data_IF_990247317434
#
_entry.id   IF_990247317434
#
_cell.length_a   1.000
_cell.length_b   1.000
_cell.length_c   1.000
_cell.angle_alpha   90.00
_cell.angle_beta   90.00
_cell.angle_gamma   90.00
#
_symmetry.space_group_name_H-M   'P 1'
#
loop_
_entity.id
_entity.type
_entity.pdbx_description
1 polymer ?
#
# COMPACT_ATOMS: atom_id res chain seq x y z
N UNK A 1 -8.99 10.28 -33.05
CA UNK A 1 -8.25 9.94 -31.42
C UNK A 1 -9.84 10.52 -30.69
N UNK A 2 -10.65 10.49 -29.91
CA UNK A 2 -11.20 10.78 -29.23
C UNK A 2 -11.03 11.79 -28.24
N UNK A 3 -11.85 12.76 -27.79
CA UNK A 3 -11.85 14.30 -27.55
C UNK A 3 -10.78 14.15 -25.98
N UNK A 4 -11.54 12.87 -25.23
CA UNK A 4 -10.38 12.30 -24.00
C UNK A 4 -9.22 12.06 -23.93
N UNK A 5 -8.68 11.67 -25.42
CA UNK A 5 -7.16 11.49 -25.54
C UNK A 5 -6.22 12.95 -25.83
N UNK A 6 -6.80 13.61 -25.79
CA UNK A 6 -6.31 15.25 -26.24
C UNK A 6 -5.39 15.64 -24.79
N UNK A 7 -6.14 15.41 -23.94
CA UNK A 7 -6.00 15.57 -22.76
C UNK A 7 -4.50 14.86 -21.89
N UNK A 8 -3.72 14.09 -23.40
CA UNK A 8 -2.72 13.21 -22.40
C UNK A 8 -1.27 13.74 -23.03
N UNK A 9 -1.50 15.05 -24.14
CA UNK A 9 -0.37 15.72 -24.17
C UNK A 9 -0.05 16.74 -23.66
N UNK A 10 1.32 16.76 -23.01
CA UNK A 10 1.99 18.24 -22.31
C UNK A 10 2.95 18.52 -23.26
N UNK A 11 2.50 20.02 -23.62
CA UNK A 11 3.86 20.85 -24.33
C UNK A 11 4.18 21.61 -23.03
N UNK A 12 5.72 22.08 -22.84
CA UNK A 12 6.21 22.71 -21.70
C UNK A 12 7.73 23.35 -22.87
N UNK A 13 7.40 24.69 -23.19
CA UNK A 13 8.74 25.68 -23.24
C UNK A 13 9.42 26.31 -21.91
N UNK A 14 10.61 26.40 -21.54
CA UNK A 14 11.33 27.08 -20.25
C UNK A 14 11.29 28.15 -21.18
N UNK A 15 12.36 28.18 -22.37
CA UNK A 15 12.65 29.06 -23.27
C UNK A 15 12.06 28.93 -24.63
N UNK A 16 12.35 29.83 -25.66
CA UNK A 16 11.97 29.66 -27.26
C UNK A 16 12.89 29.09 -27.82
N UNK A 17 13.91 27.83 -27.09
CA UNK A 17 14.57 27.43 -27.52
C UNK A 17 14.25 25.61 -27.01
N UNK A 18 13.51 25.82 -26.49
CA UNK A 18 13.84 23.92 -25.08
C UNK A 18 12.09 24.18 -25.22
N UNK A 19 11.63 22.70 -25.63
CA UNK A 19 10.48 22.16 -25.26
C UNK A 19 10.43 20.59 -25.60
N UNK A 20 9.39 20.52 -24.57
CA UNK A 20 9.28 18.87 -24.03
C UNK A 20 7.70 18.61 -24.57
N UNK A 21 7.51 17.24 -25.21
CA UNK A 21 5.75 17.01 -25.42
C UNK A 21 5.74 15.85 -24.90
N UNK A 22 5.48 15.30 -23.99
CA UNK A 22 4.98 14.16 -23.42
C UNK A 22 3.70 13.70 -23.75
N UNK A 23 3.56 12.13 -23.98
CA UNK A 23 2.38 11.33 -24.31
C UNK A 23 3.05 9.68 -23.15
N UNK A 24 1.48 9.33 -23.08
CA UNK A 24 1.71 8.15 -22.07
C UNK A 24 3.02 7.24 -23.39
N UNK A 25 3.27 7.16 -24.83
CA UNK A 25 4.27 6.30 -24.82
C UNK A 25 5.70 6.93 -24.81
N UNK A 26 5.79 8.24 -25.35
CA UNK A 26 6.84 8.82 -25.95
C UNK A 26 6.99 9.93 -25.63
N UNK A 27 8.05 10.62 -25.08
CA UNK A 27 8.49 12.02 -25.18
C UNK A 27 9.38 12.50 -26.15
N UNK A 28 9.27 13.71 -26.51
CA UNK A 28 9.88 14.57 -27.30
C UNK A 28 10.60 15.52 -26.24
N UNK A 29 11.77 15.84 -26.38
CA UNK A 29 13.09 16.69 -25.52
C UNK A 29 13.64 17.46 -26.51
N UNK A 30 13.83 18.70 -26.54
CA UNK A 30 14.60 19.68 -27.62
C UNK A 30 14.83 20.67 -26.19
N UNK A 31 16.47 20.29 -26.23
CA UNK A 31 17.38 21.35 -25.54
C UNK A 31 18.19 21.71 -25.86
N UNK A 32 18.50 23.34 -25.80
CA UNK A 32 19.53 23.87 -26.93
C UNK A 32 21.12 23.47 -26.17
N UNK A 33 21.17 23.03 -25.38
CA UNK A 33 22.83 21.88 -24.71
C UNK A 33 22.82 20.57 -24.69
N UNK A 34 23.62 20.24 -25.62
CA UNK A 34 23.70 18.49 -26.02
C UNK A 34 24.03 17.85 -24.38
N UNK A 35 24.77 18.51 -23.30
CA UNK A 35 25.10 17.79 -22.36
C UNK A 35 23.83 17.93 -21.40
N UNK A 36 22.68 18.89 -21.46
CA UNK A 36 21.76 19.07 -20.64
C UNK A 36 20.86 18.14 -20.51
N UNK A 37 20.63 16.75 -19.67
CA UNK A 37 19.85 15.85 -19.61
C UNK A 37 18.88 15.87 -18.16
N UNK A 38 18.68 16.56 -18.03
CA UNK A 38 17.79 17.21 -16.86
C UNK A 38 16.21 16.85 -16.81
N UNK A 39 16.07 16.95 -18.33
CA UNK A 39 14.56 16.53 -18.34
C UNK A 39 14.30 15.29 -18.72
N UNK A 40 15.09 14.64 -19.11
CA UNK A 40 15.15 12.94 -19.24
C UNK A 40 15.30 12.19 -18.34
N UNK A 41 15.91 12.78 -17.64
CA UNK A 41 16.32 12.04 -15.97
C UNK A 41 14.99 12.49 -15.23
N UNK A 42 14.55 13.05 -14.82
CA UNK A 42 13.23 13.39 -14.70
C UNK A 42 12.19 13.03 -14.97
N UNK A 43 12.08 12.33 -16.59
CA UNK A 43 11.19 11.23 -16.91
C UNK A 43 11.29 10.54 -16.39
N UNK A 44 12.86 9.80 -16.72
CA UNK A 44 13.07 8.25 -16.12
C UNK A 44 12.87 8.16 -14.83
N UNK A 45 13.22 9.10 -13.73
CA UNK A 45 12.23 9.33 -12.07
C UNK A 45 11.14 8.77 -12.08
N UNK A 46 10.49 9.62 -12.93
CA UNK A 46 9.10 9.55 -12.86
C UNK A 46 8.28 8.62 -13.41
N UNK A 47 8.91 7.58 -14.46
CA UNK A 47 8.74 6.11 -14.99
C UNK A 47 9.54 5.12 -14.13
N UNK A 48 10.47 5.33 -13.15
CA UNK A 48 10.79 4.37 -12.25
C UNK A 48 9.92 4.52 -11.12
N UNK A 49 9.40 5.83 -10.63
CA UNK A 49 8.24 5.62 -9.77
C UNK A 49 6.93 5.19 -10.36
N UNK A 50 6.36 5.08 -11.41
CA UNK A 50 5.37 4.65 -11.71
C UNK A 50 5.42 3.33 -12.02
N UNK A 51 6.79 2.99 -12.06
CA UNK A 51 7.21 0.82 -11.82
C UNK A 51 6.74 0.88 -10.51
N UNK A 52 7.25 1.06 -9.74
CA UNK A 52 7.10 1.33 -8.18
C UNK A 52 6.06 0.80 -7.43
N UNK A 53 5.12 1.95 -7.92
CA UNK A 53 3.30 1.64 -7.62
C UNK A 53 2.81 0.53 -8.23
N UNK A 54 3.41 0.11 -9.60
CA UNK A 54 2.58 -0.66 -10.11
C UNK A 54 2.51 -2.05 -9.83
N UNK A 55 4.10 -2.43 -9.20
CA UNK A 55 4.36 -3.38 -8.64
C UNK A 55 3.75 -3.99 -7.12
N UNK A 56 3.70 -2.24 -6.20
CA UNK A 56 3.19 -2.91 -4.92
C UNK A 56 1.77 -3.16 -5.16
N UNK A 57 1.53 -2.32 -6.58
CA UNK A 57 -0.42 -2.73 -6.21
C UNK A 57 -0.55 -4.21 -6.91
N UNK A 58 0.25 -4.73 -7.84
CA UNK A 58 0.11 -6.33 -8.05
C UNK A 58 0.77 -7.06 -6.96
N UNK A 59 1.38 -6.55 -5.82
CA UNK A 59 1.95 -7.03 -4.08
C UNK A 59 0.43 -7.29 -3.66
N UNK A 60 -0.10 -6.37 -3.53
CA UNK A 60 -1.64 -6.04 -3.00
C UNK A 60 -2.53 -6.99 -3.33
N UNK A 61 -2.60 -6.84 -4.64
CA UNK A 61 -3.62 -7.96 -4.87
C UNK A 61 -3.63 -9.39 -5.04
N UNK A 62 -2.16 -9.92 -5.41
CA UNK A 62 -1.97 -11.32 -4.84
C UNK A 62 -2.17 -11.63 -3.34
N UNK A 63 -1.88 -10.47 -2.14
CA UNK A 63 -1.77 -10.89 -0.95
C UNK A 63 -3.60 -10.65 -0.34
N UNK A 64 -4.08 -9.92 -1.06
CA UNK A 64 -5.43 -9.61 -0.53
C UNK A 64 -5.88 -11.26 -0.56
N UNK A 65 -6.47 -11.80 -1.70
CA UNK A 65 -7.30 -13.53 -1.34
C UNK A 65 -6.58 -13.92 -0.70
N UNK A 66 -5.17 -14.22 -0.58
CA UNK A 66 -4.47 -14.52 0.48
C UNK A 66 -4.77 -14.72 2.14
N UNK A 67 -5.25 -13.42 2.23
CA UNK A 67 -5.23 -12.78 3.69
C UNK A 67 -6.87 -13.29 3.71
N UNK A 68 -7.89 -13.20 2.70
CA UNK A 68 -9.50 -13.63 2.95
C UNK A 68 -9.16 -15.24 2.70
N UNK A 69 -8.13 -15.86 2.20
CA UNK A 69 -8.24 -17.40 2.48
C UNK A 69 -8.42 -17.56 3.95
N UNK A 70 -6.99 -17.28 4.09
CA UNK A 70 -6.15 -17.41 5.71
C UNK A 70 -7.70 -17.52 6.84
N UNK A 71 -8.50 -15.75 6.53
CA UNK A 71 -9.38 -15.76 7.36
C UNK A 71 -11.07 -16.39 7.39
N UNK A 72 -11.05 -17.00 6.36
CA UNK A 72 -12.33 -18.00 6.58
C UNK A 72 -11.58 -19.12 6.66
N UNK A 73 -10.35 -19.72 6.44
CA UNK A 73 -9.86 -21.25 7.50
C UNK A 73 -10.08 -20.93 8.86
N UNK A 74 -9.68 -19.42 9.43
CA UNK A 74 -10.13 -19.87 10.89
C UNK A 74 -10.96 -19.79 11.79
N UNK A 75 -12.40 -19.72 10.90
CA UNK A 75 -13.54 -19.46 11.62
C UNK A 75 -13.76 -20.85 11.60
N UNK A 76 -13.46 -21.41 12.93
CA UNK A 76 -14.25 -22.09 13.81
C UNK A 76 -12.44 -23.40 14.28
N UNK A 77 -11.80 -22.75 14.53
CA UNK A 77 -10.20 -23.05 15.30
C UNK A 77 -9.79 -22.19 16.23
N UNK A 78 -9.69 -21.78 17.32
CA UNK A 78 -9.38 -20.62 18.11
C UNK A 78 -7.80 -20.88 18.99
N UNK A 79 -7.52 -21.72 18.98
CA UNK A 79 -6.44 -22.08 19.42
C UNK A 79 -4.86 -22.18 18.71
N UNK A 80 -5.29 -22.94 17.44
CA UNK A 80 -4.18 -23.19 16.46
C UNK A 80 -3.57 -22.61 16.04
N UNK A 81 -4.16 -20.91 15.93
CA UNK A 81 -4.00 -19.89 14.88
C UNK A 81 -3.63 -18.30 14.89
N UNK A 82 -3.11 -18.64 16.29
CA UNK A 82 -2.13 -17.39 16.77
C UNK A 82 -1.08 -17.02 16.48
N UNK A 83 -0.37 -18.18 16.35
CA UNK A 83 0.90 -18.15 16.22
C UNK A 83 1.63 -17.87 14.19
N UNK A 84 -0.01 -18.05 14.04
CA UNK A 84 0.19 -18.26 12.15
C UNK A 84 -0.50 -16.46 11.66
N UNK A 85 -1.70 -16.43 12.75
CA UNK A 85 -2.04 -14.92 12.85
C UNK A 85 -0.73 -13.72 12.68
N UNK A 86 -0.24 -14.08 13.98
CA UNK A 86 0.61 -12.89 14.65
C UNK A 86 1.90 -12.93 13.19
N UNK A 87 2.46 -13.82 12.36
CA UNK A 87 3.55 -13.66 11.39
C UNK A 87 2.22 -13.18 10.10
N UNK A 88 1.08 -13.63 9.87
CA UNK A 88 0.97 -12.62 8.77
C UNK A 88 0.35 -11.15 8.85
N UNK A 89 0.00 -10.39 10.22
CA UNK A 89 -0.42 -9.65 10.66
C UNK A 89 0.75 -8.56 10.84
N UNK A 90 2.32 -8.96 10.99
CA UNK A 90 3.97 -8.83 10.56
C UNK A 90 3.63 -8.10 9.45
N UNK A 91 3.97 -9.32 8.38
CA UNK A 91 3.71 -8.88 7.21
C UNK A 91 3.34 -8.31 6.58
N UNK A 92 1.97 -8.04 6.94
CA UNK A 92 0.69 -6.93 6.38
C UNK A 92 1.42 -5.64 6.82
N UNK A 93 1.95 -5.61 8.25
CA UNK A 93 2.40 -4.03 8.40
C UNK A 93 3.59 -3.64 7.97
N UNK A 94 4.81 -4.42 7.56
CA UNK A 94 5.66 -4.20 6.94
C UNK A 94 5.37 -3.89 5.55
N UNK A 95 4.87 -4.43 4.94
CA UNK A 95 3.55 -4.43 3.58
C UNK A 95 3.04 -2.84 3.46
N UNK A 96 2.60 -2.60 4.42
CA UNK A 96 2.11 -1.32 4.58
C UNK A 96 3.05 -0.03 5.07
N UNK A 97 3.92 -0.53 5.98
CA UNK A 97 5.27 0.50 5.85
C UNK A 97 5.71 0.90 4.65
N UNK A 98 6.54 -0.09 4.08
CA UNK A 98 6.90 -0.10 2.81
C UNK A 98 6.48 0.76 1.30
N UNK A 99 5.00 0.43 1.73
CA UNK A 99 4.52 1.50 0.48
C UNK A 99 4.29 2.53 0.96
N UNK A 100 3.66 2.59 2.37
CA UNK A 100 3.65 4.30 2.48
C UNK A 100 5.06 5.02 2.34
N UNK A 101 6.25 4.43 2.79
CA UNK A 101 7.18 5.08 2.55
C UNK A 101 7.66 5.70 1.10
N UNK A 102 7.63 4.53 0.37
CA UNK A 102 7.80 5.27 -1.10
C UNK A 102 6.78 6.07 -1.48
N UNK A 103 5.34 5.95 -1.16
CA UNK A 103 4.34 6.96 -1.10
C UNK A 103 5.21 8.32 -0.98
N UNK A 104 5.62 8.61 -0.03
CA UNK A 104 6.01 9.46 0.81
C UNK A 104 7.20 10.50 -0.19
N UNK A 105 7.96 9.41 -0.30
CA UNK A 105 8.76 9.52 -0.98
C UNK A 105 8.91 9.87 -2.34
N UNK A 106 8.15 9.77 -3.35
CA UNK A 106 7.63 10.24 -4.64
C UNK A 106 7.09 11.55 -4.22
N UNK A 107 5.92 12.19 -3.03
CA UNK A 107 5.47 13.73 -2.52
C UNK A 107 6.62 14.42 -2.72
N UNK A 108 8.05 13.80 -2.05
CA UNK A 108 8.77 14.56 -1.63
C UNK A 108 9.92 14.80 -2.24
N UNK A 109 9.86 13.94 -3.57
CA UNK A 109 10.80 14.24 -4.72
C UNK A 109 10.41 15.31 -5.42
N UNK A 110 8.99 15.63 -5.31
CA UNK A 110 8.49 17.31 -6.15
C UNK A 110 9.37 18.37 -5.34
N UNK A 111 9.51 18.45 -3.54
CA UNK A 111 10.24 19.44 -2.99
C UNK A 111 11.47 19.69 -2.95
N UNK A 112 12.02 18.74 -3.19
CA UNK A 112 13.58 18.77 -3.62
C UNK A 112 14.12 19.58 -4.82
N UNK A 113 13.13 19.81 -6.16
CA UNK A 113 13.43 20.70 -7.30
C UNK A 113 13.36 21.84 -6.97
N UNK A 114 14.64 22.68 -6.82
CA UNK A 114 14.16 23.57 -6.86
C UNK A 114 14.05 24.83 -8.07
N UNK A 115 14.04 23.70 -9.31
CA UNK A 115 13.70 24.00 -10.81
C UNK A 115 12.32 23.76 -10.95
N UNK A 116 11.52 24.96 -10.98
CA UNK A 116 9.80 25.25 -11.26
C UNK A 116 9.73 24.57 -12.80
N UNK A 117 10.39 24.46 -13.68
CA UNK A 117 10.84 24.05 -14.91
C UNK A 117 10.42 22.05 -15.00
N UNK A 118 11.19 22.00 -14.17
CA UNK A 118 11.47 20.36 -14.11
C UNK A 118 10.65 19.80 -13.02
N UNK A 119 9.72 20.41 -11.77
CA UNK A 119 8.90 20.19 -10.92
C UNK A 119 7.57 20.11 -11.82
N UNK A 120 7.18 20.97 -12.98
CA UNK A 120 6.04 20.80 -13.44
C UNK A 120 6.46 19.74 -14.64
N UNK A 121 7.26 19.48 -15.31
CA UNK A 121 7.36 18.28 -16.55
C UNK A 121 7.00 16.99 -15.65
N UNK A 122 7.96 16.78 -14.06
CA UNK A 122 7.36 16.07 -13.61
C UNK A 122 5.88 15.35 -13.39
N UNK A 123 5.52 16.83 -12.51
CA UNK A 123 3.84 16.04 -12.12
C UNK A 123 3.15 16.29 -13.44
N UNK A 124 3.53 16.54 -14.44
CA UNK A 124 2.78 16.13 -16.07
C UNK A 124 2.81 14.60 -16.17
N UNK A 125 4.56 14.19 -16.03
CA UNK A 125 4.42 13.02 -16.36
C UNK A 125 3.67 12.20 -15.61
N UNK A 126 3.90 12.87 -14.41
CA UNK A 126 2.56 11.80 -13.96
C UNK A 126 1.48 11.66 -13.55
N UNK A 127 1.09 12.73 -14.05
CA UNK A 127 -0.32 12.89 -14.21
C UNK A 127 -0.61 12.43 -15.74
N UNK A 128 0.21 12.20 -16.84
CA UNK A 128 -0.14 10.85 -17.87
C UNK A 128 -0.02 9.69 -17.76
N UNK A 129 0.65 9.07 -16.64
CA UNK A 129 1.09 7.73 -15.93
C UNK A 129 0.10 7.48 -14.89
N UNK A 130 -1.09 8.33 -14.80
CA UNK A 130 -2.00 7.73 -14.16
C UNK A 130 -1.60 7.68 -12.65
N UNK A 131 -0.67 8.36 -11.95
CA UNK A 131 0.01 7.91 -10.72
C UNK A 131 -0.88 8.25 -9.76
N UNK A 132 -1.28 9.27 -10.04
CA UNK A 132 -2.53 9.45 -8.87
C UNK A 132 -3.85 8.69 -8.85
N UNK A 133 -4.31 7.50 -9.90
CA UNK A 133 -5.02 6.48 -9.49
C UNK A 133 -4.30 5.31 -9.33
N UNK A 134 -3.05 4.80 -9.21
CA UNK A 134 -2.32 4.03 -8.79
C UNK A 134 -2.57 4.02 -7.47
N UNK A 135 -1.68 5.43 -6.97
CA UNK A 135 -2.01 5.90 -5.62
C UNK A 135 -3.27 5.10 -4.78
N UNK A 136 -4.46 6.25 -5.33
CA UNK A 136 -5.57 5.77 -4.57
C UNK A 136 -6.34 4.19 -4.84
N UNK A 137 -5.71 3.39 -5.64
CA UNK A 137 -5.95 1.96 -6.15
C UNK A 137 -5.39 1.26 -4.44
N UNK A 138 -3.90 1.52 -4.41
CA UNK A 138 -2.78 1.01 -3.25
C UNK A 138 -3.31 1.70 -2.09
N UNK A 139 -3.78 3.05 -2.01
CA UNK A 139 -4.99 3.30 -0.57
C UNK A 139 -5.38 2.89 -0.06
N UNK A 140 -6.74 2.26 -1.06
CA UNK A 140 -7.97 1.55 -0.73
C UNK A 140 -7.49 -0.11 0.01
N UNK A 141 -6.28 -0.73 -1.34
CA UNK A 141 -5.99 -1.53 -1.09
C UNK A 141 -5.76 -1.89 0.41
N UNK A 142 -4.57 -1.34 0.75
CA UNK A 142 -4.00 -0.91 2.08
C UNK A 142 -4.80 -0.73 3.51
N UNK A 143 -5.94 -0.02 2.87
CA UNK A 143 -7.12 0.61 4.16
C UNK A 143 -7.77 -0.68 3.94
N UNK A 144 -8.55 -1.35 3.48
CA UNK A 144 -8.81 -3.02 3.67
C UNK A 144 -8.13 -4.03 4.07
N UNK A 145 -7.05 -3.86 3.87
CA UNK A 145 -5.77 -4.59 5.29
C UNK A 145 -5.80 -4.19 6.22
N UNK A 146 -5.38 -2.83 6.56
CA UNK A 146 -5.91 -2.30 8.14
C UNK A 146 -7.39 -2.90 8.28
N UNK A 147 -8.43 -2.41 7.41
CA UNK A 147 -9.92 -3.34 8.55
C UNK A 147 -9.98 -4.51 8.47
N UNK A 148 -9.28 -5.52 7.87
CA UNK A 148 -9.18 -6.87 7.99
C UNK A 148 -8.68 -6.94 9.08
N UNK A 149 -7.47 -6.96 9.34
CA UNK A 149 -5.92 -6.93 10.88
C UNK A 149 -7.01 -6.26 12.11
N UNK A 150 -7.75 -5.16 11.69
CA UNK A 150 -8.24 -4.85 13.13
C UNK A 150 -10.00 -5.79 13.49
N UNK A 151 -10.03 -6.19 12.21
CA UNK A 151 -10.99 -7.31 12.95
C UNK A 151 -10.59 -8.67 13.42
N UNK A 152 -9.68 -8.98 12.89
CA UNK A 152 -8.50 -10.46 13.51
C UNK A 152 -8.48 -10.09 14.41
N UNK A 153 -7.90 -8.72 14.74
CA UNK A 153 -7.29 -9.07 16.77
C UNK A 153 -8.36 -8.68 17.19
N UNK A 154 -9.77 -8.10 16.65
CA UNK A 154 -10.84 -7.87 17.67
C UNK A 154 -11.20 -9.20 18.06
N UNK A 155 -11.85 -10.74 16.88
CA UNK A 155 -11.77 -11.34 17.05
C UNK A 155 -10.89 -12.43 17.99
N UNK A 156 -9.89 -11.99 17.84
CA UNK A 156 -8.69 -13.24 18.78
C UNK A 156 -8.94 -12.51 20.14
N UNK A 157 -9.13 -11.09 20.42
CA UNK A 157 -8.92 -11.14 21.63
C UNK A 157 -10.31 -11.32 22.27
N UNK A 158 -11.33 -11.32 22.15
CA UNK A 158 -12.97 -12.11 22.14
C UNK A 158 -12.68 -13.64 22.67
N UNK A 159 -12.29 -14.34 21.56
CA UNK A 159 -11.93 -16.04 21.89
C UNK A 159 -10.76 -15.89 22.83
N UNK A 160 -9.81 -15.04 23.42
CA UNK A 160 -9.19 -15.53 24.90
C UNK A 160 -10.02 -15.15 25.71
N UNK A 161 -10.98 -14.45 25.91
CA UNK A 161 -11.46 -13.54 26.88
C UNK A 161 -12.65 -15.22 27.11
N UNK A 162 -13.21 -15.81 26.11
CA UNK A 162 -14.15 -16.79 26.05
C UNK A 162 -13.63 -17.97 26.58
N UNK A 163 -11.65 -18.42 26.37
CA UNK A 163 -11.06 -19.11 26.56
C UNK A 163 -10.64 -18.70 29.06
N UNK A 164 -10.64 -17.83 29.21
CA UNK A 164 -10.13 -17.70 29.90
C UNK A 164 -11.56 -17.74 30.94
N UNK A 165 -12.75 -17.18 30.49
CA UNK A 165 -13.85 -17.18 31.57
C UNK A 165 -13.84 -18.56 31.22
N UNK A 166 -14.17 -19.62 30.40
CA UNK A 166 -14.39 -21.32 30.63
C UNK A 166 -13.21 -21.79 31.82
N UNK A 167 -12.14 -21.18 31.39
CA UNK A 167 -11.20 -21.99 32.84
C UNK A 167 -11.75 -21.71 33.84
N UNK A 168 -12.19 -20.23 33.95
CA UNK A 168 -12.47 -19.75 35.60
C UNK A 168 -13.59 -20.65 35.91
N UNK A 169 -15.02 -20.89 34.91
CA UNK A 169 -15.86 -21.75 35.57
C UNK A 169 -15.36 -22.92 36.21
N UNK A 170 -14.52 -23.50 35.17
CA UNK A 170 -13.73 -25.24 35.52
C UNK A 170 -13.19 -25.00 36.86
N UNK A 171 -12.47 -24.23 36.85
CA UNK A 171 -11.58 -23.93 38.31
C UNK A 171 -12.78 -23.67 39.52
N UNK A 172 -13.56 -22.60 39.40
CA UNK A 172 -14.91 -23.02 40.64
C UNK A 172 -15.05 -24.23 40.58
N UNK A 173 -16.06 -24.86 39.58
CA UNK A 173 -16.55 -26.20 39.60
C UNK A 173 -15.38 -27.36 40.86
N UNK A 174 -14.55 -27.56 39.77
CA UNK A 174 -13.17 -28.08 40.75
C UNK A 174 -12.94 -27.95 42.28
N UNK A 175 -13.05 -27.12 42.56
CA UNK A 175 -12.99 -26.33 43.50
C UNK A 175 -14.02 -26.57 44.32
N UNK A 176 -15.82 -26.57 44.39
CA UNK A 176 -16.78 -27.18 44.53
C UNK A 176 -16.82 -28.73 45.08
N UNK A 177 -15.93 -29.39 43.34
CA UNK A 177 -16.10 -30.73 43.80
C UNK A 177 -15.37 -31.14 44.79
N UNK A 178 -14.27 -30.79 44.89
CA UNK A 178 -13.26 -31.24 45.84
C UNK A 178 -13.59 -30.59 47.49
N UNK A 179 -14.31 -29.89 47.31
CA UNK A 179 -15.18 -29.61 48.98
C UNK A 179 -15.88 -30.65 48.76
N UNK A 180 -16.64 -30.77 47.95
CA UNK A 180 -17.78 -31.68 48.61
C UNK A 180 -17.68 -33.49 49.05
N UNK A 181 -15.84 -33.78 47.79
CA UNK A 181 -15.44 -35.15 48.47
C UNK A 181 -14.63 -35.16 49.68
N UNK A 182 -14.09 -33.59 50.09
CA UNK A 182 -13.19 -33.42 51.83
C UNK A 182 -13.81 -33.34 52.59
N UNK A 183 -15.24 -33.53 52.65
CA UNK A 183 -16.31 -33.09 53.87
C UNK A 183 -17.12 -34.66 53.97
N UNK A 184 -16.31 -36.02 53.41
CA UNK A 184 -16.51 -37.18 54.07
C UNK A 184 -15.55 -37.80 54.50
#
# INVERSE_FOLDING_TARGET
IPAEDQERVFDFAYTTRDYAVLTWESALVVEPDAEDQDVEYVLEFANAQLLELRVFDAMLDAELPRMYDRVAAVRGRPTALFRRYRSLLAKLQTLVADTTEIVERVENAIKVTDDVYLARVYSAALKIFRGGAWRRGIDRKLEITRDTYAMLNAESQAARGEVMELAIILLIVGEIVLSLIGRK
#
